data_IF_269205865142
#
_entry.id   IF_269205865142
#
_cell.length_a   1.000
_cell.length_b   1.000
_cell.length_c   1.000
_cell.angle_alpha   90.00
_cell.angle_beta   90.00
_cell.angle_gamma   90.00
#
_symmetry.space_group_name_H-M   'P 1'
#
loop_
_entity.id
_entity.type
_entity.pdbx_description
1 polymer ?
#
# COMPACT_ATOMS: atom_id res chain seq x y z
N UNK A 1 14.42 -13.20 -6.57
CA UNK A 1 13.88 -12.94 -6.43
C UNK A 1 13.46 -11.86 -6.33
N UNK A 2 12.84 -11.54 -5.78
CA UNK A 2 13.37 -10.43 -5.20
C UNK A 2 11.63 -10.05 -5.52
N UNK A 3 10.74 -10.93 -4.85
CA UNK A 3 9.24 -10.91 -4.94
C UNK A 3 8.96 -9.07 -4.39
N UNK A 4 7.83 -9.00 -4.84
CA UNK A 4 7.21 -7.69 -4.56
C UNK A 4 6.67 -8.17 -3.06
N UNK A 5 6.90 -6.94 -1.91
CA UNK A 5 6.20 -6.97 -0.51
C UNK A 5 4.89 -7.07 -0.19
N UNK A 6 4.26 -8.21 0.33
CA UNK A 6 3.29 -8.54 0.29
C UNK A 6 2.60 -8.18 1.53
N UNK A 7 1.62 -8.24 1.76
CA UNK A 7 0.86 -7.90 3.07
C UNK A 7 0.60 -9.34 4.05
N UNK A 8 1.74 -9.43 4.82
CA UNK A 8 1.51 -10.50 6.51
C UNK A 8 1.19 -11.30 5.83
N UNK A 9 2.04 -12.24 4.80
CA UNK A 9 1.86 -13.68 3.83
C UNK A 9 0.64 -13.79 3.29
N UNK A 10 -0.20 -12.77 3.54
CA UNK A 10 -1.38 -12.97 1.80
C UNK A 10 -0.50 -12.88 0.32
N UNK A 11 -1.12 -12.90 -0.61
CA UNK A 11 -1.09 -12.41 -1.79
C UNK A 11 -0.87 -10.96 -2.19
N UNK A 12 -1.50 -10.31 -1.37
CA UNK A 12 -1.62 -9.14 -1.95
C UNK A 12 -0.91 -7.75 -1.45
N UNK A 13 -0.39 -7.37 -2.23
CA UNK A 13 0.86 -6.71 -2.53
C UNK A 13 0.61 -5.09 -1.79
N UNK A 14 1.61 -4.53 -1.27
CA UNK A 14 1.71 -3.25 -0.78
C UNK A 14 1.21 -2.47 -1.57
N UNK A 15 1.96 -3.04 -2.74
CA UNK A 15 1.92 -1.86 -3.72
C UNK A 15 0.55 -1.60 -4.86
N UNK A 16 -0.20 -2.92 -4.53
CA UNK A 16 -2.07 -3.11 -4.93
C UNK A 16 -2.53 -2.12 -4.13
N UNK A 17 -2.37 -2.34 -2.78
CA UNK A 17 -3.04 -1.18 -1.95
C UNK A 17 -2.91 -0.27 -1.89
N UNK A 18 -1.93 0.26 -1.97
CA UNK A 18 -1.57 1.95 -2.33
C UNK A 18 -2.09 1.61 -3.81
N UNK A 19 -1.95 1.81 -4.81
CA UNK A 19 -2.12 1.79 -5.90
C UNK A 19 -3.88 1.89 -5.76
N UNK A 20 -4.49 0.70 -5.00
CA UNK A 20 -6.36 1.12 -5.22
C UNK A 20 -6.73 2.47 -4.43
N UNK A 21 -6.08 2.89 -3.33
CA UNK A 21 -5.81 3.66 -2.68
C UNK A 21 -5.90 5.37 -3.43
N UNK A 22 -5.02 5.46 -4.34
CA UNK A 22 -4.94 6.40 -5.20
C UNK A 22 -5.76 6.41 -6.16
N UNK A 23 -6.15 5.17 -6.60
CA UNK A 23 -7.31 5.31 -7.58
C UNK A 23 -8.82 5.81 -7.02
N UNK A 24 -8.80 5.72 -5.77
CA UNK A 24 -10.16 6.47 -5.46
C UNK A 24 -10.60 5.17 -4.66
N UNK A 25 -10.35 4.12 -4.53
CA UNK A 25 -10.81 2.83 -3.54
C UNK A 25 -10.64 3.84 -1.98
N UNK A 26 -11.87 3.22 -1.11
CA UNK A 26 -11.19 3.51 0.29
C UNK A 26 -11.31 2.34 0.84
N UNK A 27 -10.87 2.83 2.23
CA UNK A 27 -10.05 1.20 3.18
C UNK A 27 -11.26 0.31 2.67
N UNK A 28 -12.74 0.88 3.18
CA UNK A 28 -13.84 -0.38 3.38
C UNK A 28 -13.91 -0.91 1.99
N UNK A 29 -13.75 -0.42 0.73
CA UNK A 29 -13.57 -1.11 -0.16
C UNK A 29 -12.96 -2.42 -0.41
N UNK A 30 -11.77 -1.73 0.36
CA UNK A 30 -10.30 -2.67 -0.02
C UNK A 30 -10.46 -4.00 0.76
N UNK A 31 -11.03 -3.57 1.95
CA UNK A 31 -11.17 -4.54 2.97
C UNK A 31 -12.57 -5.46 2.67
N UNK A 32 -13.84 -4.94 1.70
CA UNK A 32 -14.50 -6.16 1.45
C UNK A 32 -14.29 -6.89 0.52
N UNK A 33 -13.09 -6.19 -0.73
CA UNK A 33 -12.75 -7.08 -1.40
C UNK A 33 -11.76 -8.39 -1.31
N UNK A 34 -10.94 -7.45 -0.33
CA UNK A 34 -9.94 -8.79 -0.09
C UNK A 34 -10.13 -8.80 1.81
N UNK A 35 -11.08 -9.54 2.23
CA UNK A 35 -11.74 -9.67 3.90
C UNK A 35 -10.97 -10.13 4.31
N UNK A 36 -9.59 -10.71 4.57
CA UNK A 36 -8.95 -11.03 5.21
C UNK A 36 -7.74 -10.28 5.76
N UNK A 37 -7.64 -9.12 4.62
CA UNK A 37 -7.16 -8.11 5.27
C UNK A 37 -8.08 -7.41 6.20
N UNK A 38 -7.43 -6.65 6.84
CA UNK A 38 -7.78 -5.93 8.31
C UNK A 38 -7.37 -4.49 8.33
N UNK A 39 -7.98 -3.51 8.26
CA UNK A 39 -7.70 -1.95 8.42
C UNK A 39 -6.06 -1.56 8.88
N UNK A 40 -5.75 -2.81 10.42
CA UNK A 40 -4.03 -2.25 10.56
C UNK A 40 -2.90 -2.40 9.41
N UNK A 41 -3.60 -3.60 8.19
CA UNK A 41 -2.89 -4.01 7.34
C UNK A 41 -2.67 -2.59 5.82
N UNK A 42 -3.85 -1.77 6.01
CA UNK A 42 -3.98 -1.04 5.21
C UNK A 42 -2.66 -0.46 5.77
N UNK A 43 -2.95 0.40 7.23
CA UNK A 43 -1.64 1.40 7.60
C UNK A 43 -0.68 0.82 7.55
N UNK A 44 -0.34 -0.02 7.95
CA UNK A 44 1.20 -0.56 7.28
C UNK A 44 1.75 -0.54 6.06
N UNK A 45 0.53 -0.95 4.78
CA UNK A 45 0.77 -1.06 3.90
C UNK A 45 1.32 0.77 3.29
N UNK A 46 0.33 1.78 4.00
CA UNK A 46 1.02 2.78 3.69
C UNK A 46 2.03 3.43 4.22
N UNK A 47 2.17 3.10 5.72
CA UNK A 47 3.67 3.35 6.07
C UNK A 47 4.60 3.01 4.89
N UNK A 48 4.95 1.65 5.01
CA UNK A 48 5.82 0.87 4.26
C UNK A 48 6.05 1.69 2.61
N UNK A 49 4.86 2.34 2.17
CA UNK A 49 4.80 3.13 0.95
C UNK A 49 5.50 4.47 1.11
N UNK A 50 5.09 4.87 2.24
CA UNK A 50 5.65 6.29 2.76
C UNK A 50 7.59 6.07 2.91
N UNK A 51 7.81 5.42 3.75
CA UNK A 51 8.61 5.10 4.01
C UNK A 51 10.14 4.91 3.02
N UNK A 52 9.60 4.13 1.74
CA UNK A 52 10.27 3.71 0.62
C UNK A 52 9.95 5.25 0.09
N UNK A 53 9.04 5.88 -0.40
CA UNK A 53 9.10 6.91 -1.01
C UNK A 53 10.52 8.15 -0.77
N UNK A 54 10.28 7.66 1.08
CA UNK A 54 11.49 8.68 1.39
C UNK A 54 12.44 8.40 1.12
N UNK A 55 12.77 7.33 1.15
CA UNK A 55 14.08 6.95 1.20
C UNK A 55 14.67 7.17 -0.56
N UNK A 56 13.58 6.82 -1.45
CA UNK A 56 14.10 7.46 -3.34
C UNK A 56 13.54 8.73 -3.39
N UNK A 57 13.59 9.78 -2.05
CA UNK A 57 12.68 10.51 -3.09
C UNK A 57 13.09 11.66 -3.25
N UNK A 58 12.94 12.19 -3.93
CA UNK A 58 13.90 13.50 -4.99
C UNK A 58 12.74 14.26 -4.97
N UNK A 59 13.13 15.56 -5.24
CA UNK A 59 12.20 16.81 -4.86
C UNK A 59 11.31 16.53 -5.75
N UNK A 60 10.22 16.98 -5.24
CA UNK A 60 9.33 17.25 -6.65
C UNK A 60 9.34 18.90 -6.48
N UNK A 61 9.00 18.81 -8.15
CA UNK A 61 9.06 20.07 -8.32
C UNK A 61 8.02 21.05 -7.52
N UNK A 62 7.12 20.18 -7.28
CA UNK A 62 6.42 21.40 -7.45
C UNK A 62 6.74 22.35 -6.32
N UNK A 63 7.22 22.62 -6.35
CA UNK A 63 7.01 23.54 -5.45
C UNK A 63 7.66 23.90 -5.31
#
# INVERSE_FOLDING_TARGET
MGGRPCIRGTRVTVGLVVGMLGQGHDRAEILRLYPYLESDDIDAALTYAAWRADEQERPVATG
#
